data_IF_365190467842
#
_entry.id   IF_365190467842
#
_cell.length_a   1.000
_cell.length_b   1.000
_cell.length_c   1.000
_cell.angle_alpha   90.00
_cell.angle_beta   90.00
_cell.angle_gamma   90.00
#
_symmetry.space_group_name_H-M   'P 1'
#
loop_
_entity.id
_entity.type
_entity.pdbx_description
1 polymer ?
#
# COMPACT_ATOMS: atom_id res chain seq x y z
N UNK A 1 -12.21 -8.58 3.69
CA UNK A 1 -10.72 -7.65 3.93
C UNK A 1 -10.59 -8.11 2.01
N UNK A 2 -9.94 -7.35 1.61
CA UNK A 2 -9.34 -7.36 -0.24
C UNK A 2 -8.29 -8.02 -0.13
N UNK A 3 -7.47 -8.99 -0.19
CA UNK A 3 -5.61 -9.28 -0.42
C UNK A 3 -5.48 -8.96 -1.77
N UNK A 4 -5.18 -7.84 -2.08
CA UNK A 4 -4.17 -7.85 -3.70
C UNK A 4 -2.72 -8.43 -3.29
N UNK A 5 -2.12 -9.12 -4.54
CA UNK A 5 -0.73 -9.31 -4.76
C UNK A 5 -0.35 -8.98 -5.93
N UNK A 6 -1.40 -8.41 -7.04
CA UNK A 6 -0.72 -7.85 -7.92
C UNK A 6 -1.11 -6.22 -8.09
N UNK A 7 -0.72 -5.21 -8.42
CA UNK A 7 -0.88 -3.63 -8.28
C UNK A 7 -1.34 -3.34 -9.52
N UNK A 8 -2.43 -4.30 -10.51
CA UNK A 8 -2.98 -3.97 -11.24
C UNK A 8 -4.94 -3.97 -10.97
N UNK A 9 -4.53 -5.03 -9.61
CA UNK A 9 -5.50 -5.11 -8.51
C UNK A 9 -6.19 -4.00 -7.86
N UNK A 10 -5.08 -3.03 -7.54
CA UNK A 10 -5.57 -2.18 -7.09
C UNK A 10 -6.84 -1.26 -7.30
N UNK A 11 -7.04 -1.18 -8.82
CA UNK A 11 -8.06 -0.56 -9.68
C UNK A 11 -9.59 -1.18 -8.80
N UNK A 12 -9.27 -2.45 -8.24
CA UNK A 12 -10.74 -3.03 -7.83
C UNK A 12 -10.88 -2.65 -6.10
N UNK A 13 -10.50 -1.75 -5.73
CA UNK A 13 -10.67 -1.58 -4.30
C UNK A 13 -11.67 -0.56 -4.38
N UNK A 14 -12.87 -0.26 -3.57
CA UNK A 14 -13.90 0.58 -3.87
C UNK A 14 -13.39 1.52 -2.89
N UNK A 15 -12.64 2.79 -3.60
CA UNK A 15 -12.46 3.29 -3.51
C UNK A 15 -11.97 4.53 -4.45
N UNK A 16 -12.16 5.35 -4.64
CA UNK A 16 -12.04 6.69 -5.48
C UNK A 16 -11.02 6.47 -6.34
N UNK A 17 -11.27 6.64 -7.91
CA UNK A 17 -9.96 6.04 -8.56
C UNK A 17 -8.72 7.31 -8.48
N UNK A 18 -9.28 9.09 -7.89
CA UNK A 18 -8.31 9.39 -7.25
C UNK A 18 -6.94 8.98 -6.59
N UNK A 19 -7.91 7.66 -4.90
CA UNK A 19 -6.92 7.30 -4.61
C UNK A 19 -6.38 6.11 -4.91
N UNK A 20 -6.89 5.29 -5.44
CA UNK A 20 -6.73 4.09 -6.76
C UNK A 20 -5.19 4.67 -7.10
N UNK A 21 -5.00 5.73 -7.99
CA UNK A 21 -3.97 6.19 -9.03
C UNK A 21 -2.57 6.54 -7.73
N UNK A 22 -3.31 7.33 -6.65
CA UNK A 22 -2.30 7.62 -5.40
C UNK A 22 -1.53 6.65 -5.19
N UNK A 23 -2.57 5.56 -4.67
CA UNK A 23 -1.88 4.25 -4.30
C UNK A 23 -0.49 4.01 -4.92
N UNK A 24 -1.10 3.28 -6.42
CA UNK A 24 -0.44 3.00 -7.18
C UNK A 24 0.81 3.80 -7.89
N UNK A 25 0.76 5.48 -7.19
CA UNK A 25 1.80 5.63 -7.64
C UNK A 25 2.82 5.99 -6.58
N UNK A 26 2.31 5.65 -4.89
CA UNK A 26 3.25 5.97 -4.04
C UNK A 26 4.13 4.39 -3.65
N UNK A 27 3.14 3.44 -4.45
CA UNK A 27 4.21 1.56 -4.70
C UNK A 27 4.74 1.20 -5.66
N UNK A 28 4.84 2.78 -6.53
CA UNK A 28 5.95 2.18 -7.89
C UNK A 28 6.93 4.24 -7.65
N UNK A 29 6.63 4.73 -6.69
CA UNK A 29 7.46 5.33 -6.75
C UNK A 29 9.20 5.37 -6.42
N UNK A 30 9.24 3.86 -5.99
CA UNK A 30 11.06 3.55 -5.62
C UNK A 30 11.85 2.70 -6.88
N UNK A 31 10.91 2.47 -7.71
CA UNK A 31 10.96 1.81 -8.54
C UNK A 31 11.09 2.56 -10.31
N UNK A 32 11.81 2.39 -11.40
CA UNK A 32 12.18 2.47 -12.92
C UNK A 32 10.47 2.97 -12.95
N UNK A 33 9.51 1.67 -13.55
CA UNK A 33 8.17 1.15 -14.13
C UNK A 33 7.84 0.57 -12.85
N UNK A 34 6.56 0.06 -13.48
CA UNK A 34 5.52 -0.98 -12.92
C UNK A 34 5.88 -2.41 -12.73
N UNK A 35 6.44 -2.95 -13.79
CA UNK A 35 6.93 -3.94 -14.29
C UNK A 35 8.12 -4.22 -13.29
N UNK A 36 8.89 -3.36 -12.85
CA UNK A 36 10.00 -3.66 -12.06
C UNK A 36 8.92 -4.22 -10.60
N UNK A 37 8.36 -2.61 -10.43
CA UNK A 37 7.63 -2.84 -9.02
C UNK A 37 6.88 -4.19 -9.04
N UNK A 38 6.43 -5.16 -9.71
CA UNK A 38 5.78 -5.90 -9.70
C UNK A 38 6.54 -7.54 -9.91
N UNK A 39 7.42 -7.10 -10.58
CA UNK A 39 9.08 -8.51 -10.37
C UNK A 39 9.63 -8.17 -8.55
N UNK A 40 8.98 -7.04 -8.31
CA UNK A 40 9.92 -7.42 -6.73
C UNK A 40 8.72 -7.30 -5.82
N UNK A 41 7.44 -7.19 -6.09
CA UNK A 41 6.62 -7.80 -5.08
C UNK A 41 6.47 -9.40 -5.93
N UNK A 42 6.16 -9.63 -6.69
CA UNK A 42 6.69 -11.56 -6.60
C UNK A 42 7.74 -11.93 -6.57
N UNK A 43 8.60 -11.46 -6.38
CA UNK A 43 10.28 -11.83 -6.09
C UNK A 43 9.82 -12.25 -3.87
N UNK A 44 9.63 -11.20 -3.76
CA UNK A 44 9.44 -10.64 -2.16
C UNK A 44 8.07 -11.47 -1.54
N UNK A 45 7.15 -11.66 -2.49
CA UNK A 45 5.55 -12.22 -2.47
C UNK A 45 5.00 -11.35 -1.26
N UNK A 46 4.81 -10.20 -1.38
CA UNK A 46 4.65 -9.04 -0.94
C UNK A 46 2.81 -9.13 -1.47
N UNK A 47 2.13 -8.30 -0.77
CA UNK A 47 0.62 -8.33 -0.36
C UNK A 47 0.34 -7.47 0.37
N UNK A 48 -1.05 -6.51 -0.18
CA UNK A 48 -1.53 -5.78 0.84
C UNK A 48 -2.46 -5.86 1.33
N UNK A 49 -2.54 -6.00 2.64
CA UNK A 49 -3.91 -6.50 3.46
C UNK A 49 -4.56 -5.28 3.85
N UNK A 50 -4.17 -3.95 4.24
CA UNK A 50 -4.70 -2.95 4.56
C UNK A 50 -4.59 -1.63 4.43
N UNK A 51 -5.50 -0.32 4.31
CA UNK A 51 -5.35 0.75 3.75
C UNK A 51 -6.57 1.51 4.92
N UNK A 52 -5.93 2.08 5.25
CA UNK A 52 -6.31 2.76 5.97
C UNK A 52 -6.23 4.22 6.16
N UNK A 53 -6.86 5.35 6.60
CA UNK A 53 -6.51 6.76 7.14
C UNK A 53 -5.68 6.88 8.19
N UNK A 54 -4.53 8.26 7.88
CA UNK A 54 -3.51 8.67 8.95
C UNK A 54 -4.61 8.90 10.06
N UNK A 55 -5.64 9.72 9.97
CA UNK A 55 -6.57 10.01 10.85
C UNK A 55 -7.05 8.74 11.62
N UNK A 56 -7.38 7.51 11.49
CA UNK A 56 -8.11 6.27 11.79
C UNK A 56 -6.79 5.59 12.26
N UNK A 57 -5.71 5.99 12.06
CA UNK A 57 -4.64 5.22 12.38
C UNK A 57 -4.15 5.61 13.74
N UNK A 58 -4.60 6.83 14.51
CA UNK A 58 -4.69 7.30 15.86
C UNK A 58 -5.42 6.67 16.50
N UNK A 59 -6.20 5.97 16.54
CA UNK A 59 -7.29 5.06 17.07
C UNK A 59 -7.16 3.52 17.79
N UNK A 60 -6.00 2.74 17.02
CA UNK A 60 -5.94 1.64 17.05
C UNK A 60 -4.41 1.42 17.78
N UNK A 61 -4.62 0.70 18.61
CA UNK A 61 -3.36 0.11 19.96
C UNK A 61 -2.03 -0.59 18.73
N UNK A 62 -1.35 -0.61 19.68
CA UNK A 62 -0.02 0.66 20.12
C UNK A 62 1.27 0.28 19.84
N UNK A 63 1.82 -1.09 19.21
CA UNK A 63 3.20 -1.22 18.78
C UNK A 63 3.60 -1.33 17.37
N UNK A 64 2.39 -1.71 16.15
CA UNK A 64 2.94 -1.44 15.18
C UNK A 64 3.02 -0.57 14.54
N UNK A 65 2.03 0.20 15.09
CA UNK A 65 1.46 1.68 14.53
C UNK A 65 2.86 2.72 15.04
N UNK A 66 2.89 2.75 16.09
CA UNK A 66 4.53 3.44 16.72
C UNK A 66 5.70 3.13 15.92
N UNK A 67 6.18 1.99 15.42
CA UNK A 67 6.76 1.50 14.76
C UNK A 67 6.50 2.57 12.91
N UNK A 68 5.27 2.20 12.57
CA UNK A 68 5.15 2.90 11.20
C UNK A 68 5.29 4.66 11.27
N UNK A 69 4.67 4.94 12.50
CA UNK A 69 5.29 6.30 12.49
C UNK A 69 6.28 6.92 13.01
N UNK A 70 7.22 5.70 13.40
CA UNK A 70 8.88 6.63 13.60
C UNK A 70 9.77 6.36 12.07
N UNK A 71 9.37 5.39 11.03
CA UNK A 71 9.55 5.38 9.67
C UNK A 71 9.24 6.26 8.87
N UNK A 72 7.95 7.10 9.41
CA UNK A 72 7.61 8.52 8.66
C UNK A 72 7.84 9.35 8.59
N UNK A 73 8.62 9.80 9.56
CA UNK A 73 9.18 11.17 10.33
C UNK A 73 10.50 11.00 9.66
#
# INVERSE_FOLDING_TARGET
MIKLTNLQQITTLPITTTLQEQIKSILTEPFHDAAETQQAWDELQCELWFLTSKSELSAVVVDDIEMLKRALT
#
